data_IF_439131271707
#
_entry.id   IF_439131271707
#
_cell.length_a   1.000
_cell.length_b   1.000
_cell.length_c   1.000
_cell.angle_alpha   90.00
_cell.angle_beta   90.00
_cell.angle_gamma   90.00
#
_symmetry.space_group_name_H-M   'P 1'
#
loop_
_entity.id
_entity.type
_entity.pdbx_description
1 polymer ?
#
# COMPACT_ATOMS: atom_id res chain seq x y z
N UNK A 1 -21.14 3.58 3.19
CA UNK A 1 -20.16 4.11 4.22
C UNK A 1 -20.04 3.37 5.39
N UNK A 2 -21.08 3.94 5.66
CA UNK A 2 -21.01 3.26 7.05
C UNK A 2 -21.26 1.60 7.19
N UNK A 3 -21.32 0.86 6.19
CA UNK A 3 -21.07 -0.41 5.92
C UNK A 3 -19.10 -1.11 5.71
N UNK A 4 -18.78 -0.27 4.78
CA UNK A 4 -17.68 -0.22 4.48
C UNK A 4 -16.48 -0.52 5.59
N UNK A 5 -16.73 1.23 6.97
CA UNK A 5 -16.23 0.56 7.96
C UNK A 5 -16.42 0.01 9.02
N UNK A 6 -17.61 -0.09 9.18
CA UNK A 6 -17.76 -1.48 9.65
C UNK A 6 -17.64 -3.37 9.36
N UNK A 7 -17.45 -2.92 8.09
CA UNK A 7 -16.69 -4.34 7.39
C UNK A 7 -14.85 -4.20 7.62
N UNK A 8 -14.36 -3.00 7.70
CA UNK A 8 -12.68 -3.19 7.49
C UNK A 8 -12.39 -3.04 9.44
N UNK A 9 -13.20 -2.44 10.21
CA UNK A 9 -12.31 -2.70 11.81
C UNK A 9 -12.13 -3.88 11.96
N UNK A 10 -12.83 -5.09 11.86
CA UNK A 10 -12.66 -5.95 12.85
C UNK A 10 -11.60 -6.60 11.73
N UNK A 11 -11.30 -6.83 10.61
CA UNK A 11 -9.92 -7.32 9.78
C UNK A 11 -8.87 -6.47 10.41
N UNK A 12 -8.80 -5.57 10.85
CA UNK A 12 -7.81 -4.99 11.12
C UNK A 12 -7.17 -5.30 12.64
N UNK A 13 -8.34 -5.29 13.38
CA UNK A 13 -7.99 -5.61 14.82
C UNK A 13 -8.01 -7.30 14.53
N UNK A 14 -8.07 -8.19 14.00
CA UNK A 14 -7.63 -9.58 13.47
C UNK A 14 -6.44 -10.24 12.77
N UNK A 15 -5.93 -8.66 12.63
CA UNK A 15 -4.61 -8.74 11.93
C UNK A 15 -3.28 -9.07 12.88
N UNK A 16 -2.46 -10.02 12.48
CA UNK A 16 -1.30 -9.86 13.50
C UNK A 16 -0.41 -8.85 13.27
N UNK A 17 0.55 -8.61 13.78
CA UNK A 17 1.59 -7.56 13.87
C UNK A 17 2.26 -7.78 12.85
N UNK A 18 2.67 -6.88 12.40
CA UNK A 18 3.67 -6.90 11.03
C UNK A 18 4.47 -5.80 11.01
N UNK A 19 5.37 -6.12 11.17
CA UNK A 19 6.90 -5.18 10.58
C UNK A 19 7.45 -5.22 9.22
N UNK A 20 7.39 -4.02 8.69
CA UNK A 20 7.90 -3.50 7.00
C UNK A 20 9.18 -2.82 7.03
N UNK A 21 9.81 -3.13 6.11
CA UNK A 21 10.88 -2.27 5.45
C UNK A 21 11.02 -1.64 4.34
N UNK A 22 11.39 -0.71 3.83
CA UNK A 22 11.70 -0.46 2.36
C UNK A 22 12.92 -1.16 1.90
N UNK A 23 12.76 -1.24 0.68
CA UNK A 23 13.76 -2.06 0.12
C UNK A 23 13.67 -2.12 -1.41
N UNK A 24 14.52 -2.08 -2.02
CA UNK A 24 14.86 -1.90 -3.27
C UNK A 24 13.89 -1.35 -4.38
N UNK A 25 14.18 -0.73 -5.53
CA UNK A 25 12.96 0.08 -6.85
C UNK A 25 12.92 -0.82 -7.40
N UNK A 26 11.54 -0.44 -8.11
CA UNK A 26 11.13 -0.74 -9.49
C UNK A 26 10.60 0.18 -10.27
N UNK A 27 9.61 -0.35 -11.00
CA UNK A 27 8.94 0.62 -12.03
C UNK A 27 7.55 -0.10 -12.47
N UNK A 28 6.33 0.55 -12.48
CA UNK A 28 5.26 0.21 -13.32
C UNK A 28 4.66 0.64 -14.70
N UNK A 29 4.62 0.14 -15.46
CA UNK A 29 4.09 0.71 -17.08
C UNK A 29 4.93 -0.75 -17.94
N UNK A 30 4.22 -1.10 -18.99
CA UNK A 30 4.87 -1.51 -19.82
C UNK A 30 6.16 -1.54 -20.68
N UNK A 31 5.82 -0.50 -21.94
CA UNK A 31 6.63 0.10 -23.11
C UNK A 31 7.20 0.97 -22.42
N UNK A 32 6.59 1.74 -21.82
CA UNK A 32 7.07 3.00 -20.95
C UNK A 32 6.85 3.16 -19.61
N UNK A 33 7.26 2.72 -18.77
CA UNK A 33 7.18 2.72 -17.21
C UNK A 33 6.73 4.06 -16.92
N UNK A 34 5.87 4.62 -16.26
CA UNK A 34 5.66 5.90 -15.73
C UNK A 34 5.69 6.02 -13.89
N UNK A 35 5.69 5.00 -13.62
CA UNK A 35 5.95 5.21 -12.10
C UNK A 35 7.27 4.81 -11.52
N UNK A 36 7.83 5.40 -10.42
CA UNK A 36 8.84 4.54 -9.71
C UNK A 36 8.45 4.80 -8.43
N UNK A 37 8.68 2.97 -8.08
CA UNK A 37 8.51 2.78 -6.34
C UNK A 37 9.65 2.11 -5.76
N UNK A 38 9.49 2.68 -4.29
CA UNK A 38 10.65 1.75 -3.86
C UNK A 38 9.39 0.36 -3.11
N UNK A 39 10.14 -0.99 -2.76
CA UNK A 39 9.22 -2.39 -2.59
C UNK A 39 9.43 -1.98 -0.74
N UNK A 40 8.00 -2.86 -0.53
CA UNK A 40 8.26 -3.11 0.68
C UNK A 40 8.63 -4.44 1.21
N UNK A 41 9.59 -4.75 2.32
CA UNK A 41 10.16 -6.08 2.37
C UNK A 41 9.67 -6.27 4.26
N UNK A 42 10.44 -7.25 5.10
CA UNK A 42 9.95 -7.67 6.09
C UNK A 42 8.27 -8.78 6.17
N UNK A 43 7.53 -8.55 6.79
CA UNK A 43 6.55 -9.59 6.90
C UNK A 43 5.55 -9.21 5.43
N UNK A 44 6.00 -9.50 4.74
CA UNK A 44 5.21 -8.82 3.09
C UNK A 44 3.79 -10.33 3.16
N UNK A 45 4.16 -11.44 3.97
CA UNK A 45 3.23 -12.54 3.70
C UNK A 45 1.67 -12.41 4.61
N UNK A 46 2.39 -11.68 5.95
CA UNK A 46 1.52 -11.44 6.47
C UNK A 46 0.73 -9.79 6.21
N UNK A 47 1.52 -8.75 5.52
CA UNK A 47 0.76 -7.58 5.16
C UNK A 47 0.04 -8.21 3.60
N UNK A 48 0.35 -9.09 2.97
CA UNK A 48 -0.19 -9.72 1.98
C UNK A 48 -1.68 -9.80 2.40
N UNK A 49 -1.83 -10.90 3.36
CA UNK A 49 -2.83 -11.35 3.85
C UNK A 49 -3.96 -10.65 4.96
N UNK A 50 -3.23 -9.84 4.90
CA UNK A 50 -4.25 -8.00 5.69
C UNK A 50 -5.13 -7.63 4.49
N UNK A 51 -4.07 -7.38 3.24
CA UNK A 51 -4.67 -6.85 2.37
C UNK A 51 -5.57 -7.45 1.48
N UNK A 52 -5.47 -8.53 1.05
CA UNK A 52 -6.69 -9.81 0.81
C UNK A 52 -7.88 -9.57 1.86
N UNK A 53 -7.90 -9.90 2.90
CA UNK A 53 -9.29 -9.65 3.80
C UNK A 53 -9.35 -8.12 3.67
N UNK A 54 -8.71 -7.01 3.88
CA UNK A 54 -9.18 -6.01 3.26
C UNK A 54 -10.18 -5.83 2.10
N UNK A 55 -9.87 -6.43 0.69
CA UNK A 55 -10.13 -6.01 -0.21
C UNK A 55 -11.28 -7.28 -0.50
N UNK A 56 -11.49 -8.30 0.14
CA UNK A 56 -12.74 -9.08 0.28
C UNK A 56 -13.42 -8.52 1.21
N UNK A 57 -13.15 -8.15 2.44
CA UNK A 57 -14.52 -6.96 2.94
C UNK A 57 -14.78 -5.93 2.10
N UNK A 58 -13.94 -5.10 1.79
CA UNK A 58 -14.71 -4.10 1.13
C UNK A 58 -15.57 -4.45 -0.14
N UNK A 59 -15.18 -5.82 -0.98
CA UNK A 59 -16.45 -6.13 -1.88
C UNK A 59 -17.28 -6.21 -1.60
N UNK A 60 -17.23 -7.35 -0.45
CA UNK A 60 -18.83 -7.42 0.51
C UNK A 60 -19.65 -6.39 0.73
N UNK A 61 -18.89 -5.17 0.98
CA UNK A 61 -19.50 -4.11 1.24
C UNK A 61 -20.01 -3.22 0.03
N UNK A 62 -19.70 -3.56 -0.94
CA UNK A 62 -20.18 -3.33 -2.63
C UNK A 62 -19.30 -2.25 -2.51
N UNK A 63 -18.18 -2.22 -2.35
CA UNK A 63 -16.96 -1.09 -2.90
C UNK A 63 -16.05 -2.30 -4.38
N UNK A 64 -16.43 -1.69 -5.31
CA UNK A 64 -15.11 -2.13 -6.23
C UNK A 64 -13.95 -2.04 -5.79
N UNK A 65 -13.38 -3.25 -5.85
CA UNK A 65 -11.36 -3.21 -5.48
C UNK A 65 -10.98 -3.65 -6.62
N UNK A 66 -9.98 -3.39 -6.92
CA UNK A 66 -8.75 -4.11 -8.24
C UNK A 66 -8.50 -5.73 -8.40
N UNK A 67 -8.48 -5.92 -9.01
CA UNK A 67 -8.15 -7.59 -9.16
C UNK A 67 -6.98 -8.13 -9.17
N UNK A 68 -5.93 -6.74 -9.92
CA UNK A 68 -4.57 -6.96 -9.88
C UNK A 68 -3.86 -7.14 -8.19
N UNK A 69 -2.78 -8.70 -8.14
CA UNK A 69 -2.22 -9.18 -7.43
C UNK A 69 -1.78 -7.78 -6.54
N UNK A 70 -1.88 -8.14 -5.14
CA UNK A 70 -1.16 -6.95 -4.48
C UNK A 70 0.49 -7.06 -4.45
N UNK A 71 0.75 -6.01 -4.77
CA UNK A 71 2.55 -5.64 -5.03
C UNK A 71 2.66 -4.72 -4.07
N UNK A 72 3.11 -4.92 -2.66
CA UNK A 72 3.30 -3.97 -1.36
C UNK A 72 4.45 -2.66 -1.75
N UNK A 73 4.30 -1.65 -2.08
CA UNK A 73 4.96 -0.50 -2.30
C UNK A 73 4.46 0.66 -2.36
N UNK A 74 5.52 1.53 -2.00
CA UNK A 74 5.76 3.37 -2.44
C UNK A 74 5.86 3.61 -3.22
N UNK A 75 5.03 4.23 -3.89
CA UNK A 75 5.50 5.01 -5.32
C UNK A 75 5.93 6.57 -4.49
N UNK A 76 7.06 6.52 -4.92
CA UNK A 76 8.22 7.52 -4.86
C UNK A 76 8.27 9.01 -6.35
N UNK A 77 7.41 8.52 -7.07
CA UNK A 77 7.22 9.62 -8.39
C UNK A 77 6.36 9.15 -9.58
N UNK A 78 5.50 10.19 -10.09
CA UNK A 78 4.87 9.09 -11.66
C UNK A 78 5.22 10.23 -12.54
N UNK A 79 5.50 10.18 -13.65
CA UNK A 79 6.10 10.90 -15.31
C UNK A 79 5.17 11.81 -15.64
N UNK A 80 5.05 12.24 -16.40
CA UNK A 80 3.70 12.85 -16.98
C UNK A 80 4.11 13.39 -18.68
N UNK A 81 3.21 13.17 -20.15
CA UNK A 81 3.08 13.82 -20.67
C UNK A 81 4.15 12.29 -21.87
N UNK A 82 5.27 12.38 -22.30
CA UNK A 82 5.55 11.10 -22.70
C UNK A 82 7.17 10.94 -22.57
N UNK A 83 7.49 11.40 -21.00
CA UNK A 83 8.49 10.71 -20.01
C UNK A 83 8.50 9.58 -19.79
N UNK A 84 9.09 8.94 -19.12
CA UNK A 84 9.49 7.70 -18.43
C UNK A 84 10.35 7.70 -17.39
N UNK A 85 10.05 6.89 -16.21
CA UNK A 85 10.94 6.77 -14.72
C UNK A 85 11.97 6.00 -15.04
N UNK A 86 13.02 6.83 -14.70
CA UNK A 86 15.14 6.88 -14.99
C UNK A 86 15.08 5.30 -14.43
N UNK A 87 15.74 4.53 -15.53
CA UNK A 87 15.89 2.68 -14.87
C UNK A 87 17.16 3.44 -13.76
N UNK A 88 18.18 4.03 -14.25
CA UNK A 88 19.36 4.70 -13.47
C UNK A 88 18.63 5.05 -12.00
N UNK A 89 17.66 5.45 -11.47
CA UNK A 89 17.19 5.42 -10.18
C UNK A 89 16.54 4.21 -9.67
N UNK A 90 16.14 3.39 -10.29
CA UNK A 90 16.03 1.97 -9.66
C UNK A 90 17.53 1.30 -9.48
N UNK A 91 18.41 1.83 -10.06
CA UNK A 91 19.78 0.77 -9.82
C UNK A 91 20.53 1.93 -8.42
N UNK A 92 19.87 2.71 -8.45
CA UNK A 92 20.45 3.46 -7.22
C UNK A 92 19.41 3.57 -6.28
N UNK A 93 18.45 3.15 -6.32
CA UNK A 93 17.84 2.78 -5.14
C UNK A 93 17.25 1.33 -4.87
N UNK A 94 18.35 0.40 -5.12
CA UNK A 94 18.86 -0.53 -4.91
C UNK A 94 19.06 -1.04 -3.57
N UNK A 95 18.73 -2.27 -2.73
CA UNK A 95 19.06 -2.80 -1.13
C UNK A 95 17.68 -1.97 -0.56
N UNK A 96 18.22 -2.42 0.85
CA UNK A 96 17.53 -1.88 1.49
C UNK A 96 17.48 -0.42 2.25
N UNK A 97 16.18 0.38 2.28
CA UNK A 97 16.16 1.50 2.68
C UNK A 97 15.40 1.81 4.07
N UNK A 98 16.61 2.36 5.35
CA UNK A 98 15.73 2.81 6.35
C UNK A 98 16.04 1.56 7.45
N UNK A 99 15.52 1.75 8.50
CA UNK A 99 15.25 0.24 9.81
C UNK A 99 14.06 -0.42 9.08
N UNK A 100 13.91 -1.23 9.50
CA UNK A 100 12.68 -2.38 9.88
C UNK A 100 11.62 -1.54 10.80
N UNK A 101 10.63 -1.17 10.13
CA UNK A 101 9.64 -0.32 11.87
C UNK A 101 8.62 -1.52 11.94
N UNK A 102 7.58 -1.33 12.89
CA UNK A 102 5.95 -1.97 12.62
C UNK A 102 4.99 -0.92 12.28
N UNK A 103 4.17 -1.76 11.48
CA UNK A 103 3.01 -1.10 11.47
C UNK A 103 2.21 -0.74 12.40
N UNK A 104 1.83 0.74 12.73
CA UNK A 104 1.48 0.69 14.05
C UNK A 104 -0.65 0.69 13.78
N UNK A 105 -0.98 1.46 12.14
CA UNK A 105 -2.01 1.57 11.79
C UNK A 105 -2.53 1.65 10.79
N UNK A 106 -3.54 1.35 10.58
CA UNK A 106 -4.56 0.75 9.09
C UNK A 106 -4.96 2.11 9.25
N UNK A 107 -4.99 2.96 7.70
CA UNK A 107 -6.30 4.08 7.51
C UNK A 107 -6.73 4.24 6.16
N UNK A 108 -8.20 4.42 6.19
CA UNK A 108 -8.85 4.72 5.28
C UNK A 108 -8.46 6.20 4.72
N UNK A 109 -8.34 6.09 3.62
CA UNK A 109 -8.42 7.32 2.59
C UNK A 109 -9.51 7.61 1.52
N UNK A 110 -10.03 8.47 1.68
CA UNK A 110 -10.99 8.91 0.39
C UNK A 110 -10.11 10.23 -0.33
N UNK A 111 -9.65 9.71 -1.68
CA UNK A 111 -9.20 10.48 -2.78
C UNK A 111 -10.36 11.25 -3.80
N UNK A 112 -10.78 12.69 -3.90
CA UNK A 112 -11.15 13.33 -4.54
C UNK A 112 -10.47 13.58 -5.73
N UNK A 113 -11.18 13.30 -6.74
CA UNK A 113 -10.46 14.19 -7.80
C UNK A 113 -10.31 15.75 -7.94
N UNK A 114 -8.59 16.45 -8.15
CA UNK A 114 -8.08 17.61 -8.24
C UNK A 114 -8.08 18.45 -6.44
N UNK A 115 -8.52 17.28 -5.44
CA UNK A 115 -8.10 17.86 -4.13
C UNK A 115 -7.76 17.06 -3.24
N UNK A 116 -6.73 17.44 -2.43
CA UNK A 116 -6.20 16.27 -1.44
C UNK A 116 -6.85 15.29 -0.81
N UNK A 117 -6.02 14.67 -0.88
CA UNK A 117 -6.65 13.30 0.21
C UNK A 117 -6.51 13.57 1.45
N UNK A 118 -7.97 12.67 1.94
CA UNK A 118 -8.61 12.88 2.86
C UNK A 118 -8.57 11.70 4.11
N UNK A 119 -8.52 11.68 5.11
CA UNK A 119 -8.34 10.71 6.07
C UNK A 119 -9.65 10.17 6.72
N UNK A 120 -10.39 9.38 6.68
CA UNK A 120 -11.96 8.87 6.94
C UNK A 120 -11.71 8.51 8.19
N UNK A 121 -11.01 7.41 8.66
CA UNK A 121 -10.50 6.53 9.99
C UNK A 121 -9.42 6.09 9.58
N UNK A 122 -8.74 5.49 10.90
CA UNK A 122 -7.64 4.54 11.24
C UNK A 122 -8.06 3.92 12.23
N UNK A 123 -7.80 2.13 12.29
CA UNK A 123 -7.99 1.57 13.07
C UNK A 123 -6.05 1.25 13.59
N UNK A 124 -6.01 1.19 14.96
CA UNK A 124 -4.69 0.82 15.40
C UNK A 124 -4.56 -0.98 15.35
N UNK A 125 -3.38 -1.05 14.16
CA UNK A 125 -2.62 -2.70 14.58
C UNK A 125 -2.85 -3.00 15.45
N UNK A 126 -2.48 -4.48 15.38
CA UNK A 126 -2.36 -5.18 16.69
C UNK A 126 -0.87 -5.28 17.26
N UNK A 127 -0.34 -4.44 17.19
CA UNK A 127 1.56 -4.22 17.75
C UNK A 127 1.39 -3.51 19.32
N UNK A 128 1.52 -4.51 20.09
CA UNK A 128 1.73 -4.42 21.51
C UNK A 128 3.06 -3.82 21.43
N UNK A 129 3.44 -2.54 21.85
CA UNK A 129 4.55 -1.88 22.65
C UNK A 129 4.86 -2.84 23.65
#
# INVERSE_FOLDING_TARGET
MAGLLSALGPVVAGAPPVTVQLTGAGRFGRRRPRVLWAGVGGDVDGLSVVADRLAAAARHAGVPVDERPYAPHLTLGRWAGTGEADPQLVDRLGGDHGPAWPVTEVVLWRSPPGRPHERVTGWPSAHQA
#
